data_IF_604384755630
#
_entry.id   IF_604384755630
#
_cell.length_a   1.000
_cell.length_b   1.000
_cell.length_c   1.000
_cell.angle_alpha   90.00
_cell.angle_beta   90.00
_cell.angle_gamma   90.00
#
_symmetry.space_group_name_H-M   'P 1'
#
loop_
_entity.id
_entity.type
_entity.pdbx_description
1 polymer ?
#
# COMPACT_ATOMS: atom_id res chain seq x y z
N UNK A 1 11.13 -1.02 2.11
CA UNK A 1 10.03 -0.35 3.08
C UNK A 1 8.71 -0.62 3.05
N UNK A 2 8.09 -1.16 3.68
CA UNK A 2 6.57 -1.38 3.59
C UNK A 2 6.00 -0.20 3.58
N UNK A 3 5.28 0.07 2.11
CA UNK A 3 4.23 0.94 2.06
C UNK A 3 4.10 2.77 2.26
N UNK A 4 5.95 3.17 2.16
CA UNK A 4 6.28 4.52 2.42
C UNK A 4 5.30 5.70 1.83
N UNK A 5 4.50 6.40 3.06
CA UNK A 5 3.99 7.60 2.78
C UNK A 5 5.01 9.05 2.79
N UNK A 6 4.39 10.09 2.79
CA UNK A 6 5.31 11.04 3.20
C UNK A 6 4.01 12.21 3.44
N UNK A 7 3.44 12.44 3.93
CA UNK A 7 2.29 12.86 3.92
C UNK A 7 2.38 14.15 3.74
N UNK A 8 3.08 14.82 3.39
CA UNK A 8 2.95 16.45 2.53
C UNK A 8 3.32 16.29 1.57
N UNK A 9 2.99 17.06 0.58
CA UNK A 9 3.08 17.96 -0.66
C UNK A 9 4.87 17.88 -1.00
N UNK A 10 5.13 19.02 0.44
CA UNK A 10 6.84 19.07 0.42
C UNK A 10 7.90 18.22 0.76
N UNK A 11 7.32 17.13 0.83
CA UNK A 11 8.03 16.29 1.39
C UNK A 11 7.85 14.66 0.92
N UNK A 12 7.68 14.60 -0.43
CA UNK A 12 7.34 13.79 -1.63
C UNK A 12 9.17 14.03 -2.12
N UNK A 13 9.71 14.87 -2.10
CA UNK A 13 10.98 14.70 -2.70
C UNK A 13 12.44 14.76 -1.71
N UNK A 14 11.91 14.64 -0.24
CA UNK A 14 12.57 13.84 0.79
C UNK A 14 12.31 12.15 0.75
N UNK A 15 11.32 11.92 0.48
CA UNK A 15 10.89 10.20 -0.04
C UNK A 15 11.53 9.85 -1.09
N UNK A 16 11.57 10.67 -2.25
CA UNK A 16 12.50 10.59 -3.31
C UNK A 16 14.31 10.07 -3.15
N UNK A 17 14.38 11.57 -2.01
CA UNK A 17 15.78 11.16 -2.10
C UNK A 17 16.19 10.45 -1.36
N UNK A 18 15.65 9.74 -0.17
CA UNK A 18 16.20 8.81 0.82
C UNK A 18 15.84 7.26 0.14
N UNK A 19 14.92 7.02 -0.66
CA UNK A 19 14.81 5.71 -1.30
C UNK A 19 16.23 6.06 -2.38
N UNK A 20 16.46 7.02 -3.33
CA UNK A 20 17.81 6.76 -4.10
C UNK A 20 19.06 6.86 -2.79
N UNK A 21 19.33 7.08 -1.53
CA UNK A 21 19.93 7.17 -0.81
C UNK A 21 20.09 5.56 -0.35
N UNK A 22 19.04 5.19 0.36
CA UNK A 22 18.93 3.63 0.68
C UNK A 22 18.94 2.51 -0.79
N UNK A 23 18.95 2.44 -1.42
CA UNK A 23 18.93 1.82 -2.24
C UNK A 23 20.43 1.42 -2.78
N UNK A 24 20.93 2.98 -3.25
CA UNK A 24 22.48 2.58 -3.38
C UNK A 24 23.16 2.47 -2.38
N UNK A 25 22.89 2.61 -1.10
CA UNK A 25 23.88 1.71 -0.08
C UNK A 25 23.60 0.15 0.20
N UNK A 26 22.56 -0.20 0.07
CA UNK A 26 21.86 -1.42 0.04
C UNK A 26 22.74 -2.08 -1.40
N UNK A 27 22.87 -1.55 -2.53
CA UNK A 27 23.70 -2.01 -3.53
C UNK A 27 25.46 -2.16 -3.65
N UNK A 28 25.62 -1.10 -2.67
CA UNK A 28 27.18 -0.99 -2.00
C UNK A 28 27.52 -2.36 -1.55
N UNK A 29 26.66 -2.67 -0.36
CA UNK A 29 26.95 -3.84 0.34
C UNK A 29 27.02 -4.95 -0.17
N UNK A 30 25.25 -4.90 -0.98
CA UNK A 30 25.18 -6.52 -1.88
C UNK A 30 24.70 -6.18 -3.24
N UNK A 31 25.60 -6.86 -4.20
CA UNK A 31 25.08 -6.58 -6.01
C UNK A 31 24.80 -7.77 -6.32
N UNK A 32 24.36 -8.78 -5.37
CA UNK A 32 23.51 -10.02 -6.12
C UNK A 32 21.51 -10.17 -5.86
N UNK A 33 21.64 -9.23 -5.11
CA UNK A 33 20.24 -9.43 -4.61
C UNK A 33 19.57 -8.29 -5.67
N UNK A 34 18.04 -8.53 -5.75
CA UNK A 34 17.01 -7.43 -6.21
C UNK A 34 16.78 -6.24 -5.09
N UNK A 35 16.58 -5.82 -5.20
CA UNK A 35 15.91 -4.58 -4.40
C UNK A 35 14.64 -4.02 -5.19
N UNK A 36 13.89 -3.34 -4.25
CA UNK A 36 12.52 -2.71 -4.68
C UNK A 36 12.54 -1.99 -3.41
N UNK A 37 11.51 -0.81 -3.50
CA UNK A 37 10.84 -0.19 -2.58
C UNK A 37 10.08 -0.65 -1.67
N UNK A 38 8.76 -1.44 -2.06
CA UNK A 38 7.77 -1.91 -1.62
C UNK A 38 6.76 -0.75 -1.46
N UNK A 39 6.14 -0.33 -2.82
CA UNK A 39 5.35 0.77 -3.18
C UNK A 39 3.92 0.06 -3.13
N UNK A 40 3.00 0.77 -2.86
CA UNK A 40 1.43 0.56 -3.09
C UNK A 40 1.05 0.96 -4.89
N UNK A 41 1.67 1.85 -5.07
CA UNK A 41 1.62 2.05 -6.48
C UNK A 41 0.77 3.37 -6.85
N UNK A 42 0.97 4.50 -5.83
CA UNK A 42 0.04 5.51 -6.03
C UNK A 42 0.96 6.95 -7.04
N UNK A 43 -0.04 7.02 -7.80
CA UNK A 43 0.85 7.85 -8.83
C UNK A 43 0.76 9.45 -8.11
N UNK A 44 1.80 10.26 -7.96
CA UNK A 44 1.83 11.39 -7.36
C UNK A 44 1.25 12.60 -7.87
N UNK A 45 1.37 13.42 -7.45
CA UNK A 45 0.79 14.90 -8.23
C UNK A 45 1.65 15.30 -9.48
N UNK A 46 2.72 14.91 -9.48
CA UNK A 46 3.81 15.43 -10.30
C UNK A 46 3.74 14.80 -11.71
N UNK A 47 3.12 13.27 -11.72
CA UNK A 47 2.81 12.47 -12.55
C UNK A 47 1.45 13.10 -13.46
N UNK A 48 1.47 13.57 -14.32
CA UNK A 48 0.09 13.90 -15.17
C UNK A 48 -0.38 12.89 -15.75
N UNK A 49 -1.79 13.04 -15.64
CA UNK A 49 -2.37 12.53 -16.81
C UNK A 49 -2.36 10.59 -15.87
N UNK A 50 -1.93 10.42 -14.58
CA UNK A 50 -2.23 9.11 -13.92
C UNK A 50 -3.31 9.51 -12.75
N UNK A 51 -3.57 10.60 -12.44
CA UNK A 51 -4.01 10.89 -11.21
C UNK A 51 -5.50 9.89 -11.09
N UNK A 52 -6.04 9.73 -12.34
CA UNK A 52 -7.52 9.00 -12.51
C UNK A 52 -7.20 7.61 -12.10
N UNK A 53 -6.41 7.19 -12.31
CA UNK A 53 -5.80 5.63 -11.88
C UNK A 53 -6.07 5.32 -10.67
N UNK A 54 -5.43 6.17 -9.91
CA UNK A 54 -5.53 6.01 -8.23
C UNK A 54 -7.02 6.50 -7.81
N UNK A 55 -6.73 5.48 -6.76
CA UNK A 55 -8.68 4.89 -5.70
C UNK A 55 -9.16 6.30 -5.45
N UNK A 56 -8.57 7.35 -5.48
CA UNK A 56 -8.77 8.47 -4.99
C UNK A 56 -7.48 9.69 -5.07
N UNK A 57 -8.46 11.00 -4.55
CA UNK A 57 -7.74 12.06 -5.01
C UNK A 57 -6.56 12.19 -3.72
N UNK A 58 -6.86 11.80 -2.71
CA UNK A 58 -6.10 11.38 -1.33
C UNK A 58 -4.98 10.73 -1.51
N UNK A 59 -4.43 9.28 -2.88
CA UNK A 59 -3.74 9.07 -3.05
C UNK A 59 -2.61 9.69 -3.47
N UNK A 60 -2.99 10.42 -4.46
CA UNK A 60 -1.61 10.99 -4.96
C UNK A 60 -1.16 12.34 -3.80
N UNK A 61 -1.41 12.45 -2.57
CA UNK A 61 -1.37 13.51 -1.52
C UNK A 61 -0.43 12.65 -0.59
N UNK A 62 -0.23 11.32 -1.04
CA UNK A 62 0.68 10.88 0.39
C UNK A 62 2.30 10.82 -0.01
N UNK A 63 2.39 11.72 -0.94
CA UNK A 63 4.29 11.73 -1.17
C UNK A 63 4.95 10.74 -1.66
N UNK A 64 4.07 9.39 -1.68
CA UNK A 64 4.87 8.45 -2.92
C UNK A 64 4.44 8.29 -4.44
N UNK A 65 5.19 8.15 -5.61
CA UNK A 65 4.90 8.73 -6.78
C UNK A 65 5.62 7.26 -7.80
N UNK A 66 4.92 6.36 -8.20
CA UNK A 66 5.38 4.85 -8.69
C UNK A 66 6.34 5.36 -9.78
N UNK A 67 6.32 5.95 -10.66
CA UNK A 67 7.16 6.03 -11.53
C UNK A 67 8.38 7.17 -11.24
N UNK A 68 8.52 7.65 -10.61
CA UNK A 68 9.98 8.23 -10.36
C UNK A 68 10.79 7.33 -9.30
N UNK A 69 9.69 7.18 -8.30
CA UNK A 69 10.43 6.17 -6.90
C UNK A 69 11.01 4.97 -7.72
N UNK A 70 10.38 4.09 -8.28
CA UNK A 70 10.71 3.43 -9.46
C UNK A 70 11.44 3.23 -10.28
N UNK A 71 11.60 4.23 -10.81
CA UNK A 71 12.82 4.81 -11.79
C UNK A 71 14.06 4.88 -11.66
N UNK A 72 14.56 5.11 -10.15
CA UNK A 72 15.52 4.83 -9.55
C UNK A 72 16.53 3.72 -9.90
N UNK A 73 17.73 4.25 -10.48
CA UNK A 73 18.64 3.47 -11.48
C UNK A 73 18.96 1.90 -10.04
N UNK A 74 19.23 1.76 -8.75
CA UNK A 74 19.30 1.09 -8.08
C UNK A 74 17.91 -0.13 -7.45
N UNK A 75 17.20 0.24 -8.13
CA UNK A 75 15.53 -0.43 -7.90
C UNK A 75 15.73 -1.49 -9.06
N UNK A 76 15.85 -2.46 -9.15
CA UNK A 76 15.47 -3.73 -10.15
C UNK A 76 14.28 -4.49 -10.61
N UNK A 77 12.97 -3.98 -9.90
CA UNK A 77 11.79 -3.83 -10.43
C UNK A 77 11.05 -3.13 -9.46
N UNK A 78 9.75 -2.85 -10.23
CA UNK A 78 8.95 -1.84 -9.31
C UNK A 78 7.90 -2.71 -8.36
N UNK A 79 6.88 -2.38 -7.30
CA UNK A 79 6.40 -3.46 -6.23
C UNK A 79 4.81 -2.04 -6.39
N UNK A 80 3.95 -3.13 -7.01
CA UNK A 80 2.44 -2.44 -6.58
C UNK A 80 1.55 -3.46 -5.29
N UNK A 81 0.74 -2.58 -5.12
CA UNK A 81 -0.27 -3.32 -3.79
C UNK A 81 -1.41 -2.98 -3.95
N UNK A 82 -2.42 -3.96 -3.82
CA UNK A 82 -3.95 -3.77 -4.62
C UNK A 82 -4.76 -4.29 -3.11
N UNK A 83 -5.43 -3.25 -2.70
CA UNK A 83 -6.84 -3.46 -1.39
C UNK A 83 -7.99 -2.41 -1.80
N UNK A 84 -8.83 -3.12 -2.84
CA UNK A 84 -9.48 -2.41 -3.87
C UNK A 84 -10.87 -2.24 -2.51
N UNK A 85 -11.22 -3.17 -1.26
CA UNK A 85 -12.09 -3.22 -0.19
C UNK A 85 -12.03 -2.14 0.55
N UNK A 86 -10.35 -1.95 0.91
CA UNK A 86 -9.57 -0.67 1.95
C UNK A 86 -10.15 0.48 1.02
N UNK A 87 -9.65 0.37 -0.03
CA UNK A 87 -9.27 1.77 -1.03
C UNK A 87 -10.53 2.20 -1.35
N UNK A 88 -11.71 1.69 -2.21
CA UNK A 88 -12.90 2.17 -2.27
C UNK A 88 -14.01 1.13 -1.09
N UNK A 89 -14.33 1.30 -0.02
CA UNK A 89 -14.88 0.71 0.47
C UNK A 89 -16.78 0.75 0.01
N UNK A 90 -16.95 2.03 -1.09
CA UNK A 90 -18.28 2.12 -1.06
C UNK A 90 -18.90 1.26 -2.45
N UNK A 91 -17.54 0.76 -3.39
CA UNK A 91 -17.59 0.74 -4.24
C UNK A 91 -18.63 -1.34 -3.82
N UNK A 92 -19.20 -1.14 -4.92
CA UNK A 92 -19.64 -2.76 -5.36
C UNK A 92 -18.55 -3.75 -6.21
N UNK A 93 -18.92 -5.13 -6.15
CA UNK A 93 -18.11 -5.92 -6.60
C UNK A 93 -17.41 -5.66 -8.18
N UNK A 94 -18.79 -5.12 -8.72
CA UNK A 94 -18.30 -4.91 -10.50
C UNK A 94 -17.15 -3.75 -10.38
N UNK A 95 -17.57 -2.69 -9.20
CA UNK A 95 -16.61 -1.65 -9.77
C UNK A 95 -15.52 -1.81 -9.30
N UNK A 96 -15.10 -2.31 -7.78
CA UNK A 96 -13.92 -2.99 -7.68
C UNK A 96 -12.87 -3.77 -8.26
N UNK A 97 -13.34 -5.00 -8.95
CA UNK A 97 -12.96 -5.46 -9.81
C UNK A 97 -12.66 -4.45 -11.53
N UNK A 98 -13.33 -3.76 -11.62
CA UNK A 98 -12.92 -3.04 -12.91
C UNK A 98 -12.14 -2.41 -12.52
N UNK A 99 -12.04 -1.35 -11.22
CA UNK A 99 -11.03 -0.55 -10.72
C UNK A 99 -9.63 -1.46 -10.47
N UNK A 100 -9.66 -2.85 -10.04
CA UNK A 100 -8.35 -3.41 -9.95
C UNK A 100 -7.86 -3.72 -11.42
N UNK A 101 -8.64 -4.47 -12.49
CA UNK A 101 -8.22 -4.54 -13.81
C UNK A 101 -7.28 -3.21 -14.54
N UNK A 102 -8.09 -2.01 -14.23
CA UNK A 102 -7.36 -0.61 -14.34
C UNK A 102 -6.32 -0.17 -13.63
N UNK A 103 -6.38 -0.79 -12.56
CA UNK A 103 -4.40 -0.75 -11.66
C UNK A 103 -3.86 -1.83 -12.25
N UNK A 104 -3.78 -2.87 -12.19
CA UNK A 104 -3.12 -3.92 -12.88
C UNK A 104 -2.58 -3.23 -14.91
N UNK A 105 -3.32 -3.18 -15.45
CA UNK A 105 -3.57 -3.02 -16.71
C UNK A 105 -2.40 -1.20 -17.01
N UNK A 106 -2.93 -0.23 -16.10
CA UNK A 106 -2.11 0.59 -16.37
C UNK A 106 -0.65 0.63 -15.65
N UNK A 107 -0.15 -0.15 -14.46
CA UNK A 107 1.09 -0.49 -13.68
C UNK A 107 2.04 -0.77 -14.69
N UNK A 108 1.51 -2.30 -15.47
CA UNK A 108 2.25 -2.99 -16.33
C UNK A 108 2.62 -2.59 -17.63
N UNK A 109 1.82 -1.78 -18.34
CA UNK A 109 1.94 -0.86 -19.16
C UNK A 109 3.35 0.27 -19.12
N UNK A 110 3.07 1.04 -17.72
CA UNK A 110 3.88 1.85 -16.90
C UNK A 110 5.21 1.19 -16.92
N UNK A 111 5.43 -0.18 -15.96
CA UNK A 111 5.97 -0.95 -16.53
C UNK A 111 7.23 -1.13 -17.01
N UNK A 112 6.54 -1.29 -18.61
CA UNK A 112 6.76 -1.80 -19.89
C UNK A 112 7.52 -0.53 -20.50
N UNK A 113 6.51 0.49 -20.82
CA UNK A 113 6.94 1.79 -21.52
C UNK A 113 7.74 2.57 -21.00
N UNK A 114 7.78 3.14 -19.55
CA UNK A 114 7.82 4.49 -18.85
C UNK A 114 8.97 3.37 -17.77
N UNK A 115 9.62 2.97 -17.16
CA UNK A 115 10.35 2.13 -16.22
C UNK A 115 11.43 0.93 -16.95
N UNK A 116 10.98 0.30 -18.07
CA UNK A 116 11.64 -0.74 -18.46
C UNK A 116 11.84 -1.51 -17.29
N UNK A 117 11.11 -2.28 -16.28
CA UNK A 117 11.85 -2.52 -15.35
C UNK A 117 10.15 -3.71 -15.19
N UNK A 118 10.43 -4.72 -14.50
CA UNK A 118 9.65 -6.32 -14.19
C UNK A 118 8.52 -5.22 -13.13
N UNK A 119 7.43 -5.55 -13.26
CA UNK A 119 6.06 -4.96 -12.16
C UNK A 119 5.82 -6.37 -10.98
N UNK A 120 5.69 -5.89 -9.99
CA UNK A 120 5.73 -7.42 -9.18
C UNK A 120 4.24 -6.70 -8.21
N UNK A 121 3.13 -7.56 -8.38
CA UNK A 121 1.78 -7.15 -7.13
C UNK A 121 2.20 -7.89 -5.98
N UNK A 122 3.06 -7.11 -4.87
CA UNK A 122 3.24 -8.29 -3.98
C UNK A 122 2.66 -8.02 -2.87
N UNK A 123 1.59 -7.34 -2.27
CA UNK A 123 0.28 -7.18 -2.25
C UNK A 123 -0.90 -7.43 -2.13
N UNK A 124 -1.90 -8.03 -2.21
CA UNK A 124 -3.31 -7.92 -2.81
C UNK A 124 -4.22 -8.52 -1.64
N UNK A 125 -5.24 -7.93 -1.10
CA UNK A 125 -6.59 -8.16 -0.13
C UNK A 125 -8.28 -7.53 -0.66
N UNK A 126 -8.14 -9.04 -1.31
CA UNK A 126 -10.06 -8.81 -2.29
C UNK A 126 -11.17 -9.73 -1.28
N UNK A 127 -12.04 -9.26 -1.21
CA UNK A 127 -13.14 -9.69 -0.97
C UNK A 127 -13.55 -10.96 -1.55
N UNK A 128 -13.68 -12.14 -1.44
CA UNK A 128 -14.67 -12.90 -2.22
C UNK A 128 -13.99 -13.29 -3.26
N UNK A 129 -12.74 -13.66 -3.46
CA UNK A 129 -11.31 -14.30 -4.34
C UNK A 129 -11.22 -15.74 -3.06
N UNK A 130 -11.72 -16.38 -2.16
CA UNK A 130 -11.73 -17.72 -1.76
C UNK A 130 -11.34 -18.98 -2.75
N UNK A 131 -11.36 -18.91 -4.08
CA UNK A 131 -10.57 -19.78 -5.13
C UNK A 131 -9.39 -19.96 -5.05
N UNK A 132 -8.90 -18.49 -4.81
CA UNK A 132 -7.60 -18.03 -5.80
C UNK A 132 -6.74 -18.10 -4.04
N UNK A 133 -6.96 -18.55 -3.14
CA UNK A 133 -6.55 -18.37 -1.83
C UNK A 133 -5.21 -19.28 -1.30
N UNK A 134 -4.45 -19.41 -0.91
CA UNK A 134 -3.65 -20.19 -0.88
C UNK A 134 -3.66 -20.70 0.83
N UNK A 135 -2.95 -22.26 1.28
CA UNK A 135 -2.89 -22.78 2.58
C UNK A 135 -2.90 -21.84 4.11
N UNK A 136 -2.23 -20.89 3.39
CA UNK A 136 -1.70 -19.39 4.43
C UNK A 136 -2.70 -18.54 4.68
N UNK A 137 -3.37 -18.03 3.60
CA UNK A 137 -4.31 -16.68 3.24
C UNK A 137 -5.64 -17.06 4.75
N UNK A 138 -5.83 -15.78 5.45
CA UNK A 138 -6.95 -15.59 6.24
C UNK A 138 -7.91 -14.63 6.03
N UNK A 139 -8.97 -14.77 5.95
CA UNK A 139 -9.95 -14.15 5.22
C UNK A 139 -11.11 -13.86 6.60
N UNK A 140 -10.93 -12.91 8.08
CA UNK A 140 -11.53 -12.86 9.12
C UNK A 140 -12.87 -13.15 9.48
N UNK A 141 -13.55 -12.64 8.38
CA UNK A 141 -14.94 -13.24 8.30
C UNK A 141 -15.49 -14.49 8.56
N UNK A 142 -14.54 -15.36 7.36
CA UNK A 142 -14.48 -16.82 8.27
C UNK A 142 -14.10 -17.54 8.94
N UNK A 143 -13.45 -16.68 9.90
CA UNK A 143 -12.87 -17.29 11.04
C UNK A 143 -13.31 -16.40 12.28
N UNK A 144 -14.56 -16.49 12.83
CA UNK A 144 -14.92 -15.54 14.06
C UNK A 144 -14.59 -15.55 15.20
N UNK A 145 -13.70 -16.85 15.70
CA UNK A 145 -13.14 -17.01 16.93
C UNK A 145 -11.90 -16.54 16.61
N UNK A 146 -11.38 -16.69 15.81
CA UNK A 146 -9.83 -15.87 14.86
C UNK A 146 -10.05 -14.25 15.43
N UNK A 147 -10.69 -14.06 14.29
CA UNK A 147 -10.82 -12.69 14.36
C UNK A 147 -11.70 -11.96 15.41
N UNK A 148 -12.17 -12.62 16.61
CA UNK A 148 -12.49 -11.75 17.95
C UNK A 148 -11.10 -11.62 18.51
N UNK A 149 -10.39 -12.91 18.44
CA UNK A 149 -8.76 -12.84 19.33
C UNK A 149 -8.07 -11.67 18.43
N UNK A 150 -8.21 -11.24 17.75
CA UNK A 150 -7.28 -10.39 16.58
C UNK A 150 -7.86 -8.96 17.14
N UNK A 151 -8.85 -8.87 17.00
CA UNK A 151 -9.21 -8.15 17.19
C UNK A 151 -9.55 -7.53 18.68
N UNK A 152 -9.77 -8.04 19.83
CA UNK A 152 -9.41 -8.08 21.18
C UNK A 152 -7.86 -7.70 21.61
N UNK A 153 -6.93 -8.03 20.94
CA UNK A 153 -5.42 -8.33 21.30
C UNK A 153 -5.11 -6.38 20.62
N UNK A 154 -5.49 -6.40 19.51
CA UNK A 154 -5.55 -4.68 18.97
C UNK A 154 -6.19 -3.74 19.74
N UNK A 155 -6.79 -4.12 20.31
CA UNK A 155 -7.50 -3.26 20.91
C UNK A 155 -7.04 -3.03 22.38
N UNK A 156 -6.18 -3.97 23.29
CA UNK A 156 -5.21 -4.00 23.74
C UNK A 156 -4.25 -3.29 23.66
N UNK A 157 -3.74 -3.44 22.58
CA UNK A 157 -2.60 -2.82 22.28
C UNK A 157 -2.81 -1.53 22.17
N UNK A 158 -3.69 -0.73 21.76
CA UNK A 158 -4.21 0.81 21.16
C UNK A 158 -4.21 1.06 22.96
N UNK A 159 -4.87 0.50 23.63
CA UNK A 159 -5.48 0.98 24.87
C UNK A 159 -3.93 1.09 25.80
N UNK A 160 -2.72 0.59 25.23
CA UNK A 160 -1.30 0.83 25.92
C UNK A 160 -0.57 1.68 25.11
N UNK A 161 -0.70 2.05 24.09
CA UNK A 161 -0.07 3.05 23.37
C UNK A 161 -0.83 4.27 23.07
N UNK A 162 -1.99 4.42 23.78
CA UNK A 162 -3.09 5.63 24.40
C UNK A 162 -2.40 6.09 25.54
N UNK A 163 -2.33 5.36 27.15
CA UNK A 163 -1.26 5.07 27.93
C UNK A 163 0.27 5.99 27.90
N UNK A 164 0.71 5.66 26.75
CA UNK A 164 2.20 6.16 26.46
C UNK A 164 2.04 7.58 25.76
N UNK A 165 0.87 7.93 25.26
CA UNK A 165 0.95 9.07 24.32
C UNK A 165 -0.68 9.73 24.92
N UNK A 166 -0.55 10.68 25.45
CA UNK A 166 -1.70 11.80 25.24
C UNK A 166 -2.60 12.04 24.29
N UNK A 167 -3.28 10.86 23.71
CA UNK A 167 -4.15 10.91 22.77
C UNK A 167 -5.36 11.05 23.00
N UNK A 168 -6.35 11.14 21.84
CA UNK A 168 -7.73 11.22 21.78
C UNK A 168 -8.44 10.02 22.31
N UNK A 169 -9.71 10.02 23.24
CA UNK A 169 -10.65 9.27 22.73
C UNK A 169 -11.23 8.84 21.67
N UNK A 170 -11.25 6.85 21.37
CA UNK A 170 -11.87 6.33 20.62
C UNK A 170 -13.39 6.76 19.48
N UNK A 171 -13.47 6.95 18.32
CA UNK A 171 -14.42 7.86 17.48
C UNK A 171 -15.38 6.56 17.88
N UNK A 172 -16.91 6.88 17.20
CA UNK A 172 -17.88 5.96 17.46
C UNK A 172 -17.60 4.70 16.27
N UNK A 173 -17.04 5.15 15.66
CA UNK A 173 -16.93 3.97 14.00
C UNK A 173 -15.41 3.46 14.61
N UNK A 174 -14.74 3.24 15.84
CA UNK A 174 -13.50 2.49 15.96
C UNK A 174 -13.96 1.26 16.48
N UNK A 175 -13.14 0.03 16.42
CA UNK A 175 -13.50 -1.58 16.45
C UNK A 175 -13.67 -1.76 17.64
N UNK A 176 -13.07 -0.83 18.13
CA UNK A 176 -12.71 -0.92 19.86
C UNK A 176 -13.20 0.15 20.33
N UNK A 177 -14.78 0.45 20.49
CA UNK A 177 -14.91 1.73 20.60
C UNK A 177 -15.98 0.86 22.08
N UNK A 178 -16.30 0.09 21.99
CA UNK A 178 -17.13 -0.83 22.77
C UNK A 178 -16.62 -1.89 23.92
N UNK A 179 -14.71 -1.68 23.54
CA UNK A 179 -14.28 -2.62 24.36
C UNK A 179 -12.97 -2.11 25.12
N UNK A 180 -13.34 -0.78 25.87
CA UNK A 180 -12.43 0.45 26.76
C UNK A 180 -13.63 0.41 27.70
#
# INVERSE_FOLDING_TARGET
MNEPRCSSSSSAPALQAWIAEMAAYIKSLDKRHLVTVGLEGFYGLSTTNKSEVNPGIWAASLGSDFIPNSAISNIDFASVYAYPDSWIPHGDLEERTSYLSDWVDSHISDGDIALRKPVLFTELLVGGVDGYIDDFSFVPQDYPSTYKLIKQQSCRLQSISAKSKRQRKPQQNDPCFDQL
#
